data_IF_371758437733
#
_entry.id   IF_371758437733
#
_cell.length_a   1.000
_cell.length_b   1.000
_cell.length_c   1.000
_cell.angle_alpha   90.00
_cell.angle_beta   90.00
_cell.angle_gamma   90.00
#
_symmetry.space_group_name_H-M   'P 1'
#
loop_
_entity.id
_entity.type
_entity.pdbx_description
1 polymer ?
#
# COMPACT_ATOMS: atom_id res chain seq x y z
N UNK A 1 17.96 2.77 -11.56
CA UNK A 1 16.84 1.36 -10.98
C UNK A 1 15.57 1.48 -10.91
N UNK A 2 15.07 0.41 -11.28
CA UNK A 2 13.30 0.49 -10.37
C UNK A 2 13.34 0.04 -8.66
N UNK A 3 12.95 1.09 -8.35
CA UNK A 3 12.57 1.02 -6.58
C UNK A 3 11.30 0.49 -6.42
N UNK A 4 11.48 -0.75 -6.30
CA UNK A 4 9.84 -1.37 -4.84
C UNK A 4 9.59 -1.31 -3.50
N UNK A 5 8.59 -0.93 -3.04
CA UNK A 5 8.63 -0.65 -1.67
C UNK A 5 7.17 -1.34 -1.31
N UNK A 6 7.75 -2.36 -0.08
CA UNK A 6 6.53 -3.04 0.66
C UNK A 6 6.09 -2.47 1.72
N UNK A 7 5.28 -2.25 2.25
CA UNK A 7 4.53 -1.66 3.75
C UNK A 7 3.51 -2.79 3.69
N UNK A 8 4.63 -3.65 5.32
CA UNK A 8 3.55 -4.67 5.84
C UNK A 8 2.53 -3.60 6.97
N UNK A 9 1.22 -3.51 7.28
CA UNK A 9 0.43 -3.27 7.73
C UNK A 9 -0.77 -3.69 8.67
N UNK A 10 -1.47 -3.62 9.86
CA UNK A 10 -2.28 -3.68 10.46
C UNK A 10 -3.26 -2.80 10.54
N UNK A 11 -4.22 -2.67 10.25
CA UNK A 11 -5.50 -1.91 10.29
C UNK A 11 -5.18 -0.90 10.44
N UNK A 12 -4.35 -0.12 9.51
CA UNK A 12 -3.87 1.32 9.91
C UNK A 12 -4.45 2.28 8.82
N UNK A 13 -6.01 2.58 8.24
CA UNK A 13 -6.01 3.07 7.04
C UNK A 13 -5.76 4.34 6.34
N UNK A 14 -5.48 5.42 7.48
CA UNK A 14 -4.76 6.58 7.95
C UNK A 14 -3.16 6.53 7.61
N UNK A 15 -2.78 5.68 8.39
CA UNK A 15 -1.37 5.83 8.31
C UNK A 15 -1.00 5.34 6.83
N UNK A 16 -1.05 3.52 6.62
CA UNK A 16 -1.37 3.16 4.78
C UNK A 16 -1.33 4.50 3.86
N UNK A 17 -2.52 5.36 3.58
CA UNK A 17 -2.04 6.32 2.60
C UNK A 17 -1.04 7.18 2.84
N UNK A 18 -0.73 7.98 3.71
CA UNK A 18 0.48 8.74 4.33
C UNK A 18 1.92 7.76 3.51
N UNK A 19 1.97 6.73 4.49
CA UNK A 19 3.15 5.95 3.71
C UNK A 19 3.04 5.45 2.88
N UNK A 20 1.82 5.38 1.74
CA UNK A 20 2.04 4.60 0.36
C UNK A 20 2.13 6.03 -0.52
N UNK A 21 1.98 6.72 -0.14
CA UNK A 21 2.13 8.44 -0.76
C UNK A 21 3.34 8.60 -0.71
N UNK A 22 4.16 9.08 0.25
CA UNK A 22 5.20 9.33 0.65
C UNK A 22 6.73 7.86 -0.49
N UNK A 23 6.15 7.16 -0.50
CA UNK A 23 6.72 6.10 -1.17
C UNK A 23 6.44 6.08 -2.21
N UNK A 24 5.52 6.84 -2.61
CA UNK A 24 5.13 6.48 -4.51
C UNK A 24 6.22 8.15 -5.16
N UNK A 25 6.66 8.98 -4.40
CA UNK A 25 7.47 10.05 -4.82
C UNK A 25 9.20 9.73 -4.97
N UNK A 26 9.62 7.81 -4.59
CA UNK A 26 10.61 7.93 -4.94
C UNK A 26 10.78 6.28 -5.26
N UNK A 27 9.47 5.67 -5.35
CA UNK A 27 9.12 4.37 -5.60
C UNK A 27 8.80 4.31 -6.70
N UNK A 28 9.00 3.65 -8.01
CA UNK A 28 8.10 3.14 -9.32
C UNK A 28 7.00 2.26 -9.15
N UNK A 29 6.81 1.36 -8.04
CA UNK A 29 5.84 0.36 -7.03
C UNK A 29 5.64 0.73 -5.82
N UNK A 30 4.47 0.93 -5.15
CA UNK A 30 4.33 0.19 -4.16
C UNK A 30 3.41 -0.88 -3.34
N UNK A 31 3.41 -1.92 -2.73
CA UNK A 31 3.17 -2.98 -2.44
C UNK A 31 2.33 -2.93 -0.88
N UNK A 32 1.09 -2.85 -0.84
CA UNK A 32 0.61 -3.13 0.59
C UNK A 32 -0.11 -4.57 1.00
N UNK A 33 0.39 -4.94 2.19
CA UNK A 33 0.38 -6.61 3.03
C UNK A 33 -0.32 -6.12 4.37
N UNK A 34 -1.71 -6.10 3.99
CA UNK A 34 -2.47 -5.87 5.01
C UNK A 34 -3.02 -6.92 6.02
N UNK A 35 -2.19 -7.73 7.38
CA UNK A 35 -2.42 -9.14 7.83
C UNK A 35 -3.51 -8.94 8.48
N UNK A 36 -4.26 -7.88 8.79
CA UNK A 36 -6.46 -8.23 9.41
C UNK A 36 -6.87 -7.06 8.55
N UNK A 37 -7.10 -7.58 7.50
CA UNK A 37 -7.95 -6.58 6.80
C UNK A 37 -9.32 -6.82 7.51
N UNK A 38 -10.17 -5.92 8.23
CA UNK A 38 -11.60 -5.49 8.57
C UNK A 38 -12.56 -5.56 7.98
N UNK A 39 -11.65 -4.69 6.90
CA UNK A 39 -12.71 -4.06 5.90
C UNK A 39 -12.28 -3.97 4.60
N UNK A 40 -13.22 -4.67 3.35
CA UNK A 40 -12.79 -4.35 2.12
C UNK A 40 -12.65 -3.47 1.31
N UNK A 41 -11.26 -3.90 0.58
CA UNK A 41 -10.59 -2.97 0.28
C UNK A 41 -11.28 -1.55 -1.05
N UNK A 42 -11.53 -0.65 -0.84
CA UNK A 42 -11.97 0.17 -1.58
C UNK A 42 -10.80 0.83 -2.49
N UNK A 43 -10.84 -0.06 -3.53
CA UNK A 43 -9.88 0.38 -4.88
C UNK A 43 -9.40 1.47 -4.62
N UNK A 44 -7.48 2.11 -4.35
CA UNK A 44 -7.25 3.47 -4.64
C UNK A 44 -7.31 3.24 -5.74
N UNK A 45 -8.11 3.90 -6.64
CA UNK A 45 -7.58 4.39 -7.90
C UNK A 45 -6.68 5.24 -7.82
N UNK A 46 -4.96 4.93 -8.15
CA UNK A 46 -4.07 5.59 -9.02
C UNK A 46 -2.91 5.05 -9.57
N UNK A 47 -2.55 4.69 -10.27
CA UNK A 47 -0.88 4.21 -10.21
C UNK A 47 -1.04 2.81 -9.26
N UNK A 48 -1.11 2.00 -10.08
CA UNK A 48 -0.84 -0.06 -9.50
C UNK A 48 -0.47 0.26 -7.80
N UNK A 49 -1.36 0.37 -6.79
CA UNK A 49 -1.13 -0.61 -5.88
C UNK A 49 -2.15 -1.35 -6.14
N UNK A 50 -0.75 -2.84 -5.74
CA UNK A 50 -1.40 -3.96 -5.85
C UNK A 50 -1.62 -4.49 -4.32
N UNK A 51 -2.27 -5.01 -3.62
CA UNK A 51 -2.67 -5.78 -2.65
C UNK A 51 -2.77 -6.78 -2.27
N UNK A 52 -1.71 -7.42 -2.03
CA UNK A 52 -1.67 -8.79 -1.38
C UNK A 52 -2.19 -8.83 -0.02
N UNK A 53 -3.62 -9.97 -0.23
CA UNK A 53 -4.23 -10.18 1.25
C UNK A 53 -3.96 -11.93 1.12
N UNK A 54 -3.16 -12.56 2.40
CA UNK A 54 -3.03 -14.32 2.34
C UNK A 54 -3.65 -14.33 3.65
#
# INVERSE_FOLDING_TARGET
>A
MKISVVIPTLNSERTIKLAANSSLKVADEVIVVDFFPRIKPQRLQKKKVQEFFK
#
